data_IF_155963928728
#
_entry.id   IF_155963928728
#
_cell.length_a   1.000
_cell.length_b   1.000
_cell.length_c   1.000
_cell.angle_alpha   90.00
_cell.angle_beta   90.00
_cell.angle_gamma   90.00
#
_symmetry.space_group_name_H-M   'P 1'
#
loop_
_entity.id
_entity.type
_entity.pdbx_description
1 polymer ?
#
# COMPACT_ATOMS: atom_id res chain seq x y z
N UNK A 1 -60.85 47.22 -42.49
CA UNK A 1 -59.36 46.41 -42.33
C UNK A 1 -58.98 46.64 -41.36
N UNK A 2 -58.71 46.21 -40.58
CA UNK A 2 -57.57 45.89 -39.47
C UNK A 2 -56.80 44.47 -39.99
N UNK A 3 -55.41 44.65 -39.93
CA UNK A 3 -54.75 43.35 -40.07
C UNK A 3 -54.90 42.53 -38.74
N UNK A 4 -54.30 41.35 -39.01
CA UNK A 4 -54.37 40.12 -37.90
C UNK A 4 -53.04 40.05 -36.90
N UNK A 5 -52.83 40.41 -36.04
CA UNK A 5 -51.42 39.84 -35.06
C UNK A 5 -51.82 38.30 -34.71
N UNK A 6 -50.46 38.11 -35.26
CA UNK A 6 -50.14 36.15 -35.20
C UNK A 6 -49.34 35.99 -34.61
N UNK A 7 -49.04 35.75 -32.95
CA UNK A 7 -48.55 35.63 -31.98
C UNK A 7 -47.36 34.03 -32.18
N UNK A 8 -45.88 33.96 -32.61
CA UNK A 8 -45.29 32.97 -32.39
C UNK A 8 -45.08 32.78 -30.76
N UNK A 9 -45.42 31.36 -30.23
CA UNK A 9 -44.98 30.82 -29.28
C UNK A 9 -43.94 30.05 -29.25
N UNK A 10 -43.03 30.61 -28.84
CA UNK A 10 -41.51 29.73 -28.85
C UNK A 10 -41.66 28.60 -27.78
N UNK A 11 -41.48 27.63 -27.80
CA UNK A 11 -41.22 26.56 -26.97
C UNK A 11 -39.91 26.72 -26.19
N UNK A 12 -39.76 26.94 -25.01
CA UNK A 12 -38.74 26.74 -24.05
C UNK A 12 -38.56 25.65 -23.64
N UNK A 13 -37.55 24.65 -24.73
CA UNK A 13 -36.97 23.44 -24.25
C UNK A 13 -36.20 23.73 -23.16
N UNK A 14 -36.61 23.21 -21.78
CA UNK A 14 -35.57 23.07 -21.00
C UNK A 14 -35.19 21.65 -21.05
N UNK A 15 -34.04 21.52 -21.19
CA UNK A 15 -33.13 20.42 -21.46
C UNK A 15 -32.95 20.38 -19.85
N UNK A 16 -33.49 19.52 -18.87
CA UNK A 16 -33.01 18.87 -17.89
C UNK A 16 -31.68 18.50 -18.21
N UNK A 17 -30.57 18.41 -17.98
CA UNK A 17 -29.12 17.79 -17.79
C UNK A 17 -29.55 17.53 -16.30
N UNK A 18 -30.24 16.33 -16.40
CA UNK A 18 -29.68 15.24 -15.58
C UNK A 18 -28.33 14.81 -15.46
N UNK A 19 -27.26 15.64 -14.73
CA UNK A 19 -26.32 14.64 -14.50
C UNK A 19 -26.71 13.51 -13.55
N UNK A 20 -25.84 12.60 -14.56
CA UNK A 20 -25.87 11.01 -13.51
C UNK A 20 -25.10 11.31 -12.47
N UNK A 21 -25.73 11.39 -11.02
CA UNK A 21 -25.17 11.51 -10.15
C UNK A 21 -24.75 10.05 -9.92
N UNK A 22 -23.22 9.65 -10.64
CA UNK A 22 -23.09 8.96 -10.46
C UNK A 22 -22.25 8.65 -8.87
N UNK A 23 -23.50 7.87 -8.25
CA UNK A 23 -23.08 7.28 -6.51
C UNK A 23 -22.18 6.93 -6.38
N UNK A 24 -20.88 7.43 -6.04
CA UNK A 24 -19.72 6.96 -5.56
C UNK A 24 -19.95 5.24 -4.36
N UNK A 25 -19.71 4.10 -4.67
CA UNK A 25 -20.66 3.12 -3.68
C UNK A 25 -19.60 2.97 -2.22
N UNK A 26 -18.63 3.90 -2.55
CA UNK A 26 -17.54 3.05 -1.28
C UNK A 26 -16.59 4.66 -0.56
N UNK A 27 -17.59 5.54 -0.98
CA UNK A 27 -17.28 7.20 -0.52
C UNK A 27 -16.93 7.15 0.40
N UNK A 28 -17.50 6.49 1.41
CA UNK A 28 -17.60 6.68 3.39
C UNK A 28 -16.52 5.59 3.80
N UNK A 29 -16.16 4.76 2.68
CA UNK A 29 -14.81 4.12 3.12
C UNK A 29 -14.91 2.42 3.46
N UNK A 30 -14.13 2.05 4.10
CA UNK A 30 -14.13 0.18 4.13
C UNK A 30 -14.35 -0.04 4.92
N UNK A 31 -15.19 -1.13 5.40
CA UNK A 31 -15.12 -1.89 6.51
C UNK A 31 -14.47 -3.49 6.83
N UNK A 32 -13.91 -3.72 8.23
CA UNK A 32 -13.92 -5.08 8.53
C UNK A 32 -14.95 -5.04 8.98
N UNK A 33 -15.71 -6.55 8.94
CA UNK A 33 -16.87 -7.26 8.88
C UNK A 33 -18.06 -5.83 8.33
N UNK A 34 -19.20 -6.35 8.63
CA UNK A 34 -20.51 -6.01 7.99
C UNK A 34 -20.55 -4.63 9.36
N UNK A 35 -21.47 -3.40 8.40
CA UNK A 35 -21.26 -1.94 9.38
C UNK A 35 -22.21 -1.97 10.72
N UNK A 36 -23.10 -3.22 10.05
CA UNK A 36 -24.35 -3.71 11.55
C UNK A 36 -23.68 -4.62 12.82
N UNK A 37 -21.98 -5.22 12.49
CA UNK A 37 -21.56 -6.25 13.27
C UNK A 37 -21.03 -5.01 14.59
N UNK A 38 -20.97 -6.08 15.75
CA UNK A 38 -20.62 -5.29 17.40
C UNK A 38 -19.23 -4.56 16.73
N UNK A 39 -17.95 -5.55 15.88
CA UNK A 39 -17.00 -5.78 16.09
C UNK A 39 -16.50 -5.03 14.39
N UNK A 40 -17.27 -4.32 14.20
CA UNK A 40 -16.57 -3.32 12.99
C UNK A 40 -15.64 -2.20 12.91
N UNK A 41 -15.25 -2.09 12.23
CA UNK A 41 -13.87 -0.85 12.13
C UNK A 41 -14.12 -0.48 10.76
N UNK A 42 -14.31 1.43 10.48
CA UNK A 42 -14.52 1.79 8.69
C UNK A 42 -12.99 2.50 9.06
N UNK A 43 -12.59 2.29 7.59
CA UNK A 43 -11.25 3.00 7.14
C UNK A 43 -11.44 4.13 6.03
N UNK A 44 -10.67 5.00 6.09
CA UNK A 44 -10.79 6.07 4.75
C UNK A 44 -10.24 6.15 4.04
N UNK A 45 -9.21 5.90 4.13
CA UNK A 45 -7.68 5.59 2.76
C UNK A 45 -7.73 4.20 2.59
N UNK A 46 -7.11 4.05 1.24
CA UNK A 46 -6.76 2.52 0.56
C UNK A 46 -5.25 2.93 0.11
N UNK A 47 -4.45 1.60 -0.09
CA UNK A 47 -3.03 1.80 -0.77
C UNK A 47 -3.72 0.06 -1.50
N UNK A 48 -3.73 0.17 -2.57
CA UNK A 48 -3.57 -1.43 -2.98
C UNK A 48 -2.49 -1.46 -4.19
N UNK A 49 -2.15 -2.79 -4.48
CA UNK A 49 -0.72 -3.04 -5.19
C UNK A 49 -1.35 -4.51 -5.43
N UNK A 50 -1.14 -4.43 -6.90
CA UNK A 50 -1.10 -5.61 -7.76
C UNK A 50 0.44 -6.23 -8.12
N UNK A 51 1.36 -6.75 -7.58
CA UNK A 51 2.32 -6.90 -7.84
C UNK A 51 2.50 -7.94 -8.94
N UNK A 52 1.59 -8.95 -9.53
CA UNK A 52 1.34 -9.51 -10.80
C UNK A 52 1.30 -9.10 -11.98
N UNK A 53 1.11 -7.89 -11.73
CA UNK A 53 1.34 -7.09 -13.28
C UNK A 53 2.48 -5.81 -12.99
N UNK A 54 2.91 -5.94 -12.28
CA UNK A 54 4.01 -4.22 -11.95
C UNK A 54 5.31 -4.57 -12.41
N UNK A 55 5.77 -3.88 -13.28
CA UNK A 55 7.00 -3.45 -13.92
C UNK A 55 7.69 -2.69 -13.20
N UNK A 56 6.82 -2.01 -12.47
CA UNK A 56 8.34 -0.84 -11.85
C UNK A 56 7.27 -0.70 -10.70
N UNK A 57 8.24 -0.10 -9.65
CA UNK A 57 7.80 0.38 -8.26
C UNK A 57 7.22 1.81 -8.24
N UNK A 58 7.65 2.42 -9.25
CA UNK A 58 7.16 4.15 -9.34
C UNK A 58 5.96 4.36 -9.34
N UNK A 59 5.51 5.02 -8.68
CA UNK A 59 4.20 5.59 -8.53
C UNK A 59 2.94 4.93 -7.93
N UNK A 60 3.80 3.70 -7.01
CA UNK A 60 2.37 2.73 -6.35
C UNK A 60 2.82 2.38 -5.22
N UNK A 61 3.49 3.51 -4.32
CA UNK A 61 3.60 3.84 -2.94
C UNK A 61 5.13 3.10 -2.21
N UNK A 62 5.42 2.44 -2.89
CA UNK A 62 6.35 1.19 -2.18
C UNK A 62 7.76 1.93 -3.32
N UNK A 63 8.85 2.36 -1.99
CA UNK A 63 10.34 2.36 -2.22
C UNK A 63 10.96 1.36 -1.72
N UNK A 64 12.25 0.68 -2.61
CA UNK A 64 13.01 0.10 -2.25
C UNK A 64 14.04 0.77 -0.55
N UNK A 65 14.54 0.17 0.01
CA UNK A 65 15.09 0.96 1.29
C UNK A 65 16.74 0.49 0.60
N UNK A 66 17.58 1.31 1.03
CA UNK A 66 19.07 1.03 0.82
C UNK A 66 19.52 1.44 2.40
N UNK A 67 20.34 0.45 2.73
CA UNK A 67 21.13 1.43 4.20
C UNK A 67 22.52 -0.43 4.57
N UNK A 68 22.57 0.34 5.06
CA UNK A 68 23.66 -1.32 5.85
C UNK A 68 23.76 -0.93 7.31
N UNK A 69 23.82 -2.03 8.08
CA UNK A 69 24.16 -1.92 9.54
C UNK A 69 25.01 -3.29 10.14
N UNK A 70 26.33 -2.93 10.27
CA UNK A 70 27.59 -4.00 10.76
C UNK A 70 27.33 -5.12 11.78
N UNK A 71 27.88 -5.99 11.65
CA UNK A 71 27.69 -7.10 12.28
C UNK A 71 27.70 -6.86 14.19
N UNK A 72 28.39 -5.56 14.32
CA UNK A 72 28.55 -5.04 15.65
C UNK A 72 27.42 -4.63 15.87
N UNK A 73 26.34 -3.92 15.05
CA UNK A 73 25.71 -2.75 15.52
C UNK A 73 24.26 -3.60 15.57
N UNK A 74 24.53 -4.81 14.73
CA UNK A 74 23.07 -5.94 14.69
C UNK A 74 23.36 -6.79 15.89
N UNK A 75 24.68 -6.85 16.84
CA UNK A 75 24.81 -8.01 17.68
C UNK A 75 24.55 -9.53 17.28
N UNK A 76 24.92 -9.97 15.76
CA UNK A 76 24.94 -11.20 15.21
C UNK A 76 26.29 -11.44 14.91
N UNK A 77 25.98 -12.40 14.05
CA UNK A 77 27.53 -13.21 13.39
C UNK A 77 27.60 -12.35 12.33
N UNK A 78 26.59 -11.87 11.04
CA UNK A 78 26.41 -11.05 9.98
C UNK A 78 26.04 -10.00 10.43
N UNK A 79 26.00 -8.99 9.56
CA UNK A 79 25.47 -7.71 9.48
C UNK A 79 24.39 -7.86 8.34
N UNK A 80 23.50 -6.74 8.06
CA UNK A 80 22.41 -6.40 7.09
C UNK A 80 22.84 -5.39 6.29
N UNK A 81 22.86 -5.15 5.26
CA UNK A 81 22.83 -4.69 3.99
C UNK A 81 21.38 -4.66 3.25
N UNK A 82 20.61 -3.96 2.94
CA UNK A 82 19.43 -3.59 2.21
C UNK A 82 19.72 -2.89 0.80
N UNK A 83 19.48 -3.70 -0.09
CA UNK A 83 19.80 -3.42 -1.56
C UNK A 83 18.46 -3.31 -2.50
N UNK A 84 18.50 -1.75 -3.46
CA UNK A 84 18.18 -2.12 -4.94
C UNK A 84 18.15 -2.81 -5.41
N UNK A 85 19.03 -3.67 -5.81
CA UNK A 85 19.72 -4.84 -6.65
C UNK A 85 18.63 -6.25 -6.16
N UNK A 86 18.09 -6.30 -4.70
CA UNK A 86 17.51 -7.17 -4.38
C UNK A 86 15.76 -7.00 -4.22
N UNK A 87 15.11 -5.90 -4.88
CA UNK A 87 13.75 -5.83 -5.24
C UNK A 87 14.04 -5.77 -6.59
N UNK A 88 13.24 -7.07 -6.83
CA UNK A 88 12.88 -7.24 -8.34
C UNK A 88 11.42 -6.88 -8.83
N UNK A 89 10.98 -6.55 -9.33
CA UNK A 89 9.48 -6.72 -10.24
C UNK A 89 9.40 -7.62 -11.33
N UNK A 90 8.78 -8.72 -10.61
CA UNK A 90 8.74 -9.84 -11.63
C UNK A 90 7.31 -10.06 -12.19
N UNK A 91 6.72 -9.40 -13.06
CA UNK A 91 5.36 -9.17 -13.75
C UNK A 91 5.18 -10.53 -14.50
N UNK A 92 3.76 -11.27 -14.55
CA UNK A 92 3.19 -11.99 -15.53
C UNK A 92 2.98 -11.19 -16.59
N UNK A 93 3.96 -12.83 -17.62
CA UNK A 93 4.02 -12.04 -19.22
C UNK A 93 2.91 -11.32 -20.16
N UNK A 94 2.13 -11.44 -19.84
CA UNK A 94 0.67 -11.04 -20.17
C UNK A 94 -0.23 -10.41 -19.01
N UNK A 95 -0.75 -9.52 -19.05
CA UNK A 95 -1.47 -8.41 -18.37
C UNK A 95 -2.66 -8.40 -18.36
N UNK A 96 -3.22 -9.52 -18.57
CA UNK A 96 -4.44 -10.01 -18.37
C UNK A 96 -4.76 -11.30 -17.93
N UNK A 97 -3.56 -12.28 -17.67
CA UNK A 97 -3.68 -13.86 -17.10
C UNK A 97 -3.23 -13.11 -15.87
N UNK A 98 -4.14 -14.43 -14.57
CA UNK A 98 -3.70 -14.04 -12.62
C UNK A 98 -2.52 -15.31 -12.96
N UNK A 99 -2.50 -16.14 -13.75
CA UNK A 99 -1.09 -16.92 -13.36
C UNK A 99 -0.51 -17.51 -14.78
N UNK A 100 0.18 -18.04 -14.85
CA UNK A 100 1.64 -18.62 -15.73
C UNK A 100 2.91 -18.16 -15.65
N UNK A 101 3.56 -17.70 -16.85
CA UNK A 101 4.74 -17.52 -16.85
C UNK A 101 5.07 -15.67 -16.76
N UNK A 102 6.41 -15.72 -15.80
CA UNK A 102 6.33 -14.22 -15.82
C UNK A 102 7.36 -13.91 -16.21
N UNK A 103 8.18 -12.89 -16.18
CA UNK A 103 8.95 -12.21 -17.25
C UNK A 103 10.45 -12.78 -17.13
N UNK A 104 10.40 -12.59 -15.61
CA UNK A 104 11.98 -13.17 -15.46
C UNK A 104 11.71 -14.99 -15.20
N UNK A 105 11.14 -15.34 -14.92
CA UNK A 105 11.02 -17.08 -14.43
C UNK A 105 10.80 -16.63 -12.94
N UNK A 106 10.68 -17.75 -12.84
CA UNK A 106 10.01 -18.43 -11.06
C UNK A 106 8.57 -17.38 -10.99
N UNK A 107 8.01 -17.66 -9.60
CA UNK A 107 7.03 -17.57 -9.19
C UNK A 107 6.53 -15.48 -9.73
N UNK A 108 5.34 -14.76 -10.02
CA UNK A 108 5.17 -13.66 -10.62
C UNK A 108 4.73 -13.50 -9.59
N UNK A 109 4.75 -11.84 -9.32
CA UNK A 109 5.19 -10.90 -8.02
C UNK A 109 6.02 -9.97 -8.11
N UNK A 110 5.93 -8.90 -6.92
CA UNK A 110 7.61 -8.69 -6.40
C UNK A 110 8.47 -9.28 -5.59
N UNK A 111 9.41 -9.80 -6.10
CA UNK A 111 10.80 -10.10 -5.24
C UNK A 111 11.55 -9.89 -4.47
N UNK A 112 11.83 -10.46 -3.31
CA UNK A 112 12.76 -10.01 -2.22
C UNK A 112 13.70 -10.37 -2.38
N UNK A 113 15.00 -10.39 -2.50
CA UNK A 113 16.06 -11.73 -2.37
C UNK A 113 16.74 -11.86 -1.14
N UNK A 114 17.13 -12.20 -0.21
CA UNK A 114 18.21 -12.59 0.73
C UNK A 114 19.70 -13.75 -0.18
N UNK A 115 20.81 -12.81 -0.37
CA UNK A 115 21.72 -13.67 -1.28
C UNK A 115 22.54 -14.04 -0.22
N UNK A 116 23.04 -15.46 -0.64
CA UNK A 116 23.73 -16.51 -0.31
C UNK A 116 25.32 -15.93 0.43
N UNK A 117 25.45 -14.68 -0.57
CA UNK A 117 26.93 -14.39 -0.23
C UNK A 117 26.68 -13.13 0.64
N UNK A 118 28.04 -12.71 1.45
CA UNK A 118 27.97 -11.83 2.11
C UNK A 118 28.55 -10.58 1.43
N UNK A 119 28.51 -9.76 1.89
CA UNK A 119 28.92 -8.52 1.21
C UNK A 119 29.82 -7.39 2.64
N UNK A 120 31.03 -7.55 2.88
CA UNK A 120 31.36 -6.74 4.10
C UNK A 120 31.26 -7.43 5.43
N UNK A 121 30.93 -8.64 5.36
CA UNK A 121 30.10 -9.52 6.57
C UNK A 121 28.71 -9.20 6.82
N UNK A 122 28.08 -8.66 5.81
CA UNK A 122 26.83 -8.54 5.77
C UNK A 122 26.22 -8.84 4.39
N UNK A 123 25.00 -9.81 5.11
CA UNK A 123 24.31 -10.46 4.48
C UNK A 123 23.27 -8.95 3.47
N UNK A 124 23.38 -9.64 2.18
CA UNK A 124 22.08 -8.73 0.85
C UNK A 124 20.67 -8.75 1.17
N UNK A 125 20.31 -8.11 1.11
CA UNK A 125 18.53 -8.39 0.90
C UNK A 125 17.84 -7.26 1.08
N UNK A 126 16.58 -7.31 0.49
CA UNK A 126 15.19 -6.77 -0.18
C UNK A 126 14.40 -6.07 0.70
N UNK A 127 14.17 -4.76 1.10
CA UNK A 127 13.20 -4.02 1.53
C UNK A 127 12.73 -3.43 1.08
N UNK A 128 11.15 -3.11 1.06
CA UNK A 128 10.60 -1.91 0.76
C UNK A 128 9.44 -0.73 1.72
N UNK A 129 9.24 -0.33 1.62
CA UNK A 129 8.53 0.83 2.70
C UNK A 129 7.32 1.51 2.16
N UNK A 130 6.61 1.88 2.57
CA UNK A 130 5.31 3.13 2.19
C UNK A 130 5.75 4.44 2.69
N UNK A 131 7.00 4.93 2.73
CA UNK A 131 7.73 5.97 2.82
C UNK A 131 6.86 6.91 2.41
N UNK A 132 5.97 6.87 1.35
CA UNK A 132 5.13 8.03 1.00
C UNK A 132 3.99 8.27 1.74
N UNK A 133 3.54 7.53 2.30
CA UNK A 133 2.64 7.16 3.33
C UNK A 133 2.85 6.73 4.89
N UNK A 134 3.45 7.74 5.30
CA UNK A 134 3.55 7.88 6.82
C UNK A 134 2.87 8.52 7.51
N UNK A 135 1.40 8.52 7.24
CA UNK A 135 0.32 8.80 7.68
C UNK A 135 -0.60 7.51 8.51
N UNK A 136 -0.29 6.51 8.03
CA UNK A 136 -0.96 5.27 8.26
C UNK A 136 -1.31 5.32 9.81
N UNK A 137 -2.57 5.14 10.11
CA UNK A 137 -2.89 5.09 11.51
C UNK A 137 -4.16 3.87 11.81
N UNK A 138 -4.00 3.09 12.49
CA UNK A 138 -4.77 1.77 12.50
C UNK A 138 -5.16 1.55 10.84
N UNK A 139 -5.92 0.36 11.09
CA UNK A 139 -6.38 0.11 9.53
C UNK A 139 -6.40 -1.66 9.51
N UNK A 140 -6.68 -2.23 8.18
CA UNK A 140 -6.91 -3.68 7.90
C UNK A 140 -6.00 -3.71 6.70
N UNK A 141 -4.13 -4.29 7.08
CA UNK A 141 -3.02 -4.83 6.45
C UNK A 141 -2.93 -6.28 5.96
N UNK A 142 -2.62 -5.62 4.78
CA UNK A 142 -3.24 -7.32 3.98
C UNK A 142 -2.13 -7.84 3.05
N UNK A 143 -1.08 -8.46 2.81
CA UNK A 143 -0.49 -9.19 1.84
C UNK A 143 -0.47 -10.57 1.35
N UNK A 144 -0.36 -11.23 0.36
CA UNK A 144 -0.27 -12.27 -0.19
C UNK A 144 0.89 -12.32 -0.67
N UNK A 145 1.83 -13.68 0.10
CA UNK A 145 3.08 -13.84 -0.24
C UNK A 145 3.56 -15.48 -0.32
N UNK A 146 4.58 -15.81 -0.73
CA UNK A 146 5.33 -16.96 -0.63
C UNK A 146 6.52 -17.22 -0.62
N UNK A 147 6.74 -17.48 0.77
CA UNK A 147 8.44 -17.73 1.32
C UNK A 147 8.87 -18.84 0.68
N UNK A 148 10.31 -18.63 1.00
CA UNK A 148 11.06 -19.30 0.33
C UNK A 148 11.40 -20.66 0.94
N UNK A 149 11.73 -21.93 0.13
CA UNK A 149 12.38 -23.24 0.84
C UNK A 149 13.28 -23.20 1.54
N UNK A 150 14.22 -22.68 1.09
CA UNK A 150 15.78 -22.27 1.38
C UNK A 150 15.76 -21.66 3.45
N UNK A 151 16.26 -22.46 3.85
CA UNK A 151 16.42 -21.88 5.42
C UNK A 151 17.68 -21.33 5.66
N UNK A 152 17.21 -20.37 6.11
CA UNK A 152 18.27 -19.38 6.40
C UNK A 152 17.78 -17.68 6.83
N UNK A 153 16.95 -17.73 6.57
CA UNK A 153 15.98 -15.91 6.42
C UNK A 153 15.02 -15.65 7.14
N UNK A 154 14.29 -14.60 7.19
CA UNK A 154 13.09 -14.50 7.66
C UNK A 154 12.33 -13.31 6.92
N UNK A 155 11.48 -13.53 6.81
CA UNK A 155 10.20 -12.87 5.67
C UNK A 155 9.68 -11.86 6.93
N UNK A 156 9.30 -10.63 6.99
CA UNK A 156 8.12 -10.05 7.66
C UNK A 156 7.42 -9.49 6.85
N UNK A 157 6.46 -8.98 7.56
CA UNK A 157 5.55 -7.87 7.00
C UNK A 157 4.96 -7.14 8.06
N UNK A 158 4.98 -5.89 8.10
CA UNK A 158 5.20 -5.10 9.38
C UNK A 158 4.90 -3.47 9.15
N UNK A 159 3.82 -3.45 10.09
CA UNK A 159 3.94 -1.50 10.71
C UNK A 159 4.76 -0.99 11.29
N UNK A 160 5.49 -0.18 10.92
CA UNK A 160 6.53 0.53 12.01
C UNK A 160 6.13 2.09 12.56
N UNK A 161 5.68 2.64 13.53
CA UNK A 161 5.39 3.99 13.33
C UNK A 161 6.41 5.16 13.12
N UNK A 162 6.52 6.05 12.48
CA UNK A 162 7.11 6.99 12.05
C UNK A 162 7.74 7.91 12.94
N UNK A 163 8.48 8.05 13.40
CA UNK A 163 8.82 9.24 14.57
C UNK A 163 9.48 10.29 13.30
N UNK A 164 9.26 10.83 12.60
CA UNK A 164 9.35 11.89 11.34
C UNK A 164 8.39 13.06 11.96
N UNK A 165 8.01 13.47 13.19
CA UNK A 165 7.71 14.78 13.57
C UNK A 165 8.40 15.29 12.40
N UNK A 166 7.99 15.77 11.93
CA UNK A 166 7.86 17.35 10.65
C UNK A 166 9.25 18.23 11.06
N UNK A 167 10.53 17.88 11.17
CA UNK A 167 11.92 18.65 11.16
C UNK A 167 12.57 18.49 9.91
N UNK A 168 12.19 18.67 8.88
CA UNK A 168 12.75 19.12 7.94
C UNK A 168 14.41 19.69 7.57
N UNK A 169 15.11 18.65 8.24
CA UNK A 169 16.85 19.05 8.20
C UNK A 169 17.14 19.03 6.51
N UNK A 170 17.47 20.44 6.32
CA UNK A 170 18.49 20.72 5.03
C UNK A 170 19.49 20.04 5.21
N UNK A 171 20.07 19.02 4.67
CA UNK A 171 21.63 19.09 4.66
C UNK A 171 22.55 17.91 5.47
N UNK A 172 20.99 16.84 6.30
CA UNK A 172 22.27 15.53 6.22
C UNK A 172 21.87 14.70 5.11
N UNK A 173 23.20 13.88 5.22
CA UNK A 173 23.28 12.78 3.99
C UNK A 173 22.67 11.57 5.14
N UNK A 174 21.82 11.14 4.37
CA UNK A 174 20.95 10.04 4.55
C UNK A 174 21.74 9.14 5.09
N UNK A 175 22.42 9.36 6.17
CA UNK A 175 22.70 7.67 6.94
C UNK A 175 21.25 6.75 7.25
N UNK A 176 20.80 5.18 6.72
CA UNK A 176 19.23 5.51 6.88
C UNK A 176 19.36 3.93 7.84
N UNK A 177 20.13 4.59 9.07
CA UNK A 177 19.69 3.85 9.98
C UNK A 177 18.94 4.11 11.58
N UNK A 178 19.35 5.23 12.00
CA UNK A 178 18.39 5.72 13.31
C UNK A 178 17.09 5.92 13.11
N UNK A 179 16.39 6.07 12.05
CA UNK A 179 15.12 6.98 11.92
C UNK A 179 14.04 6.27 12.78
N UNK A 180 13.80 4.57 12.76
CA UNK A 180 13.36 3.72 13.19
C UNK A 180 13.11 3.39 14.40
N UNK A 181 14.72 3.29 15.22
CA UNK A 181 15.26 2.97 16.57
C UNK A 181 14.58 3.73 17.95
N UNK A 182 13.98 4.71 17.97
CA UNK A 182 13.84 5.88 18.55
C UNK A 182 12.27 5.64 18.94
N UNK A 183 11.40 4.97 17.39
CA UNK A 183 10.11 4.52 17.65
C UNK A 183 10.13 2.75 18.10
N UNK A 184 9.59 2.69 19.32
CA UNK A 184 9.78 0.98 20.11
C UNK A 184 8.11 0.22 19.83
N UNK A 185 7.19 1.23 19.09
CA UNK A 185 6.19 0.63 18.22
C UNK A 185 6.39 0.22 17.26
N UNK A 186 6.00 -1.06 16.93
CA UNK A 186 5.72 -2.22 15.47
C UNK A 186 4.78 -3.09 15.84
N UNK A 187 4.46 -3.28 14.73
CA UNK A 187 3.80 -4.50 14.88
C UNK A 187 3.82 -5.70 13.58
N UNK A 188 3.74 -6.75 13.77
CA UNK A 188 5.22 -8.08 12.84
C UNK A 188 4.55 -8.62 12.60
N UNK A 189 4.31 -9.30 11.88
CA UNK A 189 4.22 -10.61 11.19
C UNK A 189 5.77 -11.72 10.37
N UNK A 190 6.01 -12.44 11.03
CA UNK A 190 7.48 -13.08 11.14
C UNK A 190 7.61 -14.69 10.32
N UNK A 191 8.19 -14.65 9.63
CA UNK A 191 8.29 -16.11 9.00
C UNK A 191 9.57 -16.83 8.80
N UNK A 192 10.04 -17.72 9.64
CA UNK A 192 11.45 -18.21 9.58
C UNK A 192 11.46 -19.36 8.96
N UNK A 193 12.65 -18.85 7.67
CA UNK A 193 12.68 -20.01 6.63
C UNK A 193 13.10 -21.24 7.01
N UNK A 194 14.15 -21.39 8.33
CA UNK A 194 14.60 -22.17 8.57
C UNK A 194 13.88 -23.28 10.19
N UNK A 195 12.72 -22.73 10.39
CA UNK A 195 11.68 -23.22 10.90
C UNK A 195 10.64 -24.15 10.72
N UNK A 196 10.39 -23.92 8.99
CA UNK A 196 9.41 -24.90 7.99
C UNK A 196 9.80 -26.10 8.05
N UNK A 197 8.90 -27.31 8.23
CA UNK A 197 9.05 -28.71 8.18
C UNK A 197 7.75 -29.46 7.93
N UNK A 198 7.78 -30.24 7.39
CA UNK A 198 6.17 -30.98 6.76
C UNK A 198 4.95 -30.76 7.69
N UNK A 199 5.20 -30.86 8.97
CA UNK A 199 4.21 -30.89 9.99
C UNK A 199 4.37 -29.44 11.06
N UNK A 200 4.96 -28.30 10.41
CA UNK A 200 5.13 -27.14 11.29
C UNK A 200 5.17 -26.07 10.16
N UNK A 201 4.64 -25.08 10.66
CA UNK A 201 5.05 -24.32 10.14
C UNK A 201 4.55 -22.66 10.67
N UNK A 202 5.68 -22.54 11.84
CA UNK A 202 5.42 -21.76 12.46
C UNK A 202 5.37 -20.00 12.01
N UNK A 203 3.91 -19.05 12.71
CA UNK A 203 4.22 -17.44 12.50
C UNK A 203 4.64 -16.86 13.56
N UNK A 204 5.54 -16.26 13.76
CA UNK A 204 5.84 -15.03 14.74
C UNK A 204 4.69 -14.09 14.58
N UNK A 205 4.10 -13.68 15.49
CA UNK A 205 3.14 -12.37 15.79
C UNK A 205 4.08 -11.33 17.07
N UNK A 206 3.99 -10.01 16.32
CA UNK A 206 4.72 -9.48 17.59
C UNK A 206 3.74 -8.31 17.44
N UNK A 207 3.80 -7.59 18.95
CA UNK A 207 4.12 -5.66 18.97
C UNK A 207 5.50 -5.32 20.05
N UNK A 208 5.87 -4.70 19.43
CA UNK A 208 7.19 -3.95 19.71
C UNK A 208 6.36 -2.97 20.67
N UNK A 209 6.68 -2.39 21.77
CA UNK A 209 6.36 -1.70 22.61
C UNK A 209 7.62 -1.23 23.35
N UNK A 210 7.16 0.11 23.86
CA UNK A 210 9.04 0.66 25.29
C UNK A 210 9.22 -0.92 26.16
N UNK A 211 8.12 -1.65 26.54
CA UNK A 211 8.23 -2.67 27.19
C UNK A 211 9.71 -4.02 26.16
N UNK A 212 9.18 -4.22 25.31
CA UNK A 212 9.97 -4.91 24.65
C UNK A 212 11.32 -4.21 23.89
N UNK A 213 11.84 -2.73 24.29
CA UNK A 213 12.44 -1.89 24.03
C UNK A 213 13.46 -2.36 25.57
N UNK A 214 12.64 -2.10 26.72
CA UNK A 214 13.62 -2.22 27.93
C UNK A 214 13.99 -3.59 27.85
N UNK A 215 13.24 -4.88 27.48
CA UNK A 215 13.97 -6.09 27.22
C UNK A 215 14.78 -6.47 26.33
N UNK A 216 15.79 -5.15 25.70
CA UNK A 216 16.65 -5.49 24.71
C UNK A 216 16.09 -6.08 23.47
N UNK A 217 14.78 -4.81 23.23
CA UNK A 217 14.15 -5.20 21.75
C UNK A 217 13.38 -6.59 21.57
N UNK A 218 13.14 -7.32 22.22
CA UNK A 218 12.71 -8.47 22.52
C UNK A 218 11.33 -8.68 22.92
N UNK A 219 10.61 -8.62 21.75
CA UNK A 219 9.08 -8.85 22.15
C UNK A 219 8.35 -10.34 22.83
N UNK A 220 9.45 -11.08 22.57
CA UNK A 220 9.46 -12.89 23.49
C UNK A 220 9.19 -12.57 24.99
N UNK A 221 9.68 -11.90 25.38
CA UNK A 221 10.31 -11.30 26.87
C UNK A 221 8.60 -10.45 26.94
N UNK A 222 7.99 -10.17 26.21
CA UNK A 222 6.58 -9.65 26.41
C UNK A 222 5.39 -9.95 26.20
N UNK A 223 4.23 -9.52 26.59
CA UNK A 223 2.99 -10.34 26.56
C UNK A 223 2.40 -9.93 25.24
N UNK A 224 3.68 -9.18 24.18
CA UNK A 224 3.04 -8.87 22.72
C UNK A 224 3.62 -9.70 21.40
N UNK A 225 4.18 -10.78 21.88
CA UNK A 225 4.22 -12.02 21.49
C UNK A 225 3.47 -12.98 21.29
N UNK A 226 3.51 -13.81 20.28
CA UNK A 226 2.84 -15.34 19.82
C UNK A 226 3.34 -15.50 18.91
N UNK A 227 2.95 -17.15 19.06
CA UNK A 227 3.64 -17.81 17.85
C UNK A 227 2.21 -18.74 17.73
N UNK A 228 1.75 -18.77 15.93
CA UNK A 228 1.21 -19.46 15.94
C UNK A 228 1.46 -20.65 14.94
N UNK A 229 0.89 -21.85 15.01
CA UNK A 229 0.97 -23.27 13.77
C UNK A 229 0.71 -22.85 12.94
N UNK A 230 0.74 -22.84 11.29
CA UNK A 230 -0.15 -22.62 10.10
C UNK A 230 -0.79 -23.51 10.09
N UNK A 231 -1.74 -24.01 9.34
CA UNK A 231 -2.09 -25.36 8.85
C UNK A 231 -2.25 -25.54 7.61
N UNK A 232 -0.73 -24.85 6.76
CA UNK A 232 -0.80 -24.91 5.52
C UNK A 232 0.96 -24.53 5.88
N UNK A 233 1.76 -24.86 4.18
CA UNK A 233 3.07 -24.69 4.19
C UNK A 233 3.49 -23.42 3.46
N UNK A 234 3.78 -22.38 4.05
CA UNK A 234 4.00 -20.68 3.18
C UNK A 234 4.84 -21.12 2.31
N UNK A 235 5.51 -22.18 1.89
CA UNK A 235 7.09 -21.89 1.00
C UNK A 235 6.18 -23.13 -0.49
N UNK A 236 5.07 -23.67 -0.21
CA UNK A 236 4.10 -24.18 -1.26
C UNK A 236 3.00 -23.26 -2.23
N UNK A 237 2.91 -22.33 -1.42
CA UNK A 237 1.95 -21.38 -2.12
C UNK A 237 1.74 -19.98 -1.83
N UNK A 238 1.14 -19.29 -2.29
CA UNK A 238 0.99 -17.93 -1.92
C UNK A 238 -0.13 -18.06 -0.97
N UNK A 239 -0.17 -17.20 0.35
CA UNK A 239 -1.15 -17.18 1.42
C UNK A 239 -1.24 -15.92 1.78
N UNK A 240 -2.78 -15.65 2.24
CA UNK A 240 -2.68 -14.25 3.03
C UNK A 240 -2.28 -13.98 4.35
N UNK A 241 -1.98 -12.98 4.96
CA UNK A 241 -1.17 -12.57 6.04
C UNK A 241 -2.27 -11.22 6.45
N UNK A 242 -2.60 -11.13 7.23
CA UNK A 242 -3.54 -9.86 7.70
C UNK A 242 -3.22 -9.41 9.24
N UNK A 243 -2.83 -8.18 9.58
CA UNK A 243 -3.55 -7.63 10.71
C UNK A 243 -4.71 -7.03 10.79
N UNK A 244 -5.45 -6.78 11.62
CA UNK A 244 -6.32 -5.49 11.80
C UNK A 244 -6.04 -4.89 12.91
N UNK A 245 -5.41 -3.52 12.85
CA UNK A 245 -5.06 -2.59 13.94
C UNK A 245 -6.02 -1.92 14.40
N UNK A 246 -6.54 -1.89 15.90
CA UNK A 246 -7.24 -1.17 16.22
C UNK A 246 -7.25 -0.20 17.29
N UNK A 247 -7.27 0.57 17.84
CA UNK A 247 -7.22 1.76 18.88
C UNK A 247 -6.83 0.65 20.10
N UNK A 248 -7.92 -0.36 20.35
CA UNK A 248 -7.72 -1.29 21.50
C UNK A 248 -6.97 -2.52 21.76
N UNK A 249 -6.66 -3.42 19.87
CA UNK A 249 -6.03 -4.62 19.63
C UNK A 249 -5.57 -4.61 18.39
N UNK A 250 -4.42 -5.79 18.34
CA UNK A 250 -4.21 -5.82 16.96
C UNK A 250 -4.83 -7.43 16.77
N UNK A 251 -5.80 -7.60 15.82
CA UNK A 251 -6.06 -8.87 15.38
C UNK A 251 -5.33 -9.69 13.98
N UNK A 252 -4.85 -11.19 14.57
CA UNK A 252 -4.14 -11.18 13.20
C UNK A 252 -4.57 -12.74 12.74
N UNK A 253 -4.50 -12.78 11.63
CA UNK A 253 -5.27 -13.67 10.52
C UNK A 253 -4.20 -14.25 9.47
N UNK A 254 -4.80 -15.30 9.18
CA UNK A 254 -4.16 -15.97 7.72
C UNK A 254 -5.28 -16.89 7.06
N UNK A 255 -5.32 -16.39 6.07
CA UNK A 255 -6.66 -16.99 4.78
C UNK A 255 -7.87 -17.07 5.09
N UNK A 256 -8.06 -15.71 6.11
CA UNK A 256 -8.71 -15.46 6.46
C UNK A 256 -9.54 -15.61 7.58
N UNK A 257 -8.43 -16.73 8.13
CA UNK A 257 -8.83 -17.82 9.56
C UNK A 257 -7.79 -16.79 10.59
N UNK A 258 -9.06 -16.35 12.00
CA UNK A 258 -8.01 -15.51 12.64
C UNK A 258 -7.26 -16.36 13.54
N UNK A 259 -6.13 -15.64 14.41
CA UNK A 259 -4.92 -16.73 14.84
C UNK A 259 -4.59 -15.99 16.28
N UNK A 260 -4.99 -15.08 16.53
CA UNK A 260 -4.73 -14.35 18.02
C UNK A 260 -5.15 -12.33 17.44
N UNK A 261 -5.51 -12.38 19.12
CA UNK A 261 -5.69 -10.98 19.26
C UNK A 261 -4.89 -10.38 20.81
N UNK A 262 -3.44 -9.34 19.89
CA UNK A 262 -2.63 -8.69 20.71
C UNK A 262 -3.24 -7.71 21.40
N UNK A 263 -3.54 -7.42 22.69
CA UNK A 263 -3.70 -6.22 23.10
C UNK A 263 -2.87 -5.40 24.07
N UNK A 264 -1.57 -5.83 24.32
CA UNK A 264 -0.58 -4.98 24.79
C UNK A 264 -0.23 -3.78 24.33
N UNK A 265 -0.07 -2.73 25.17
CA UNK A 265 0.30 -1.58 24.62
C UNK A 265 0.68 -1.09 22.79
N UNK A 266 -1.03 -1.54 22.29
CA UNK A 266 -1.42 -1.42 21.31
C UNK A 266 -0.69 0.35 20.41
N UNK A 267 0.20 -0.12 19.56
CA UNK A 267 0.48 1.55 18.41
C UNK A 267 -1.06 2.21 18.50
N UNK A 268 -0.29 3.85 18.83
CA UNK A 268 -1.20 4.56 18.84
C UNK A 268 -0.62 6.26 18.02
N UNK A 269 0.72 5.94 17.05
CA UNK A 269 0.86 7.01 16.43
C UNK A 269 0.89 6.80 15.04
N UNK A 270 1.04 7.60 14.11
CA UNK A 270 0.91 7.10 12.93
C UNK A 270 2.11 6.36 12.01
N UNK A 271 2.48 5.82 11.03
CA UNK A 271 3.34 4.86 10.33
C UNK A 271 3.14 4.64 9.25
N UNK A 272 4.17 3.84 8.89
CA UNK A 272 4.59 3.25 7.47
C UNK A 272 4.03 1.54 7.61
N UNK A 273 3.65 1.14 6.60
CA UNK A 273 4.37 -0.54 6.38
C UNK A 273 5.65 -0.79 5.59
N UNK A 274 6.39 -1.61 5.73
CA UNK A 274 7.41 -2.51 5.27
C UNK A 274 7.37 -3.90 5.39
N UNK A 275 7.92 -4.48 4.18
CA UNK A 275 8.33 -5.55 4.13
C UNK A 275 9.28 -5.97 3.60
N UNK A 276 10.23 -6.95 4.42
CA UNK A 276 11.65 -7.43 3.98
C UNK A 276 11.92 -8.52 3.47
N UNK A 277 12.76 -9.59 3.02
CA UNK A 277 12.85 -10.74 3.42
C UNK A 277 14.72 -10.53 3.86
N UNK A 278 15.48 -10.91 5.02
CA UNK A 278 16.76 -10.58 5.41
C UNK A 278 17.33 -11.42 6.32
N UNK A 279 18.71 -12.39 6.68
CA UNK A 279 19.03 -12.54 7.55
C UNK A 279 20.24 -12.15 7.91
N UNK A 280 21.02 -12.35 9.50
CA UNK A 280 21.54 -11.91 9.99
C UNK A 280 22.46 -13.06 10.64
N UNK A 281 21.80 -14.40 10.53
CA UNK A 281 22.71 -15.50 11.13
C UNK A 281 22.34 -15.40 12.92
N UNK A 282 21.59 -14.84 13.44
CA UNK A 282 20.95 -15.00 14.63
C UNK A 282 20.45 -16.40 14.68
N UNK A 283 20.94 -17.69 15.42
CA UNK A 283 20.52 -18.78 15.80
C UNK A 283 19.01 -19.25 15.83
N UNK A 284 18.67 -17.74 17.13
CA UNK A 284 17.45 -18.14 17.17
C UNK A 284 16.13 -16.95 16.64
N UNK A 285 16.36 -16.81 15.35
CA UNK A 285 15.78 -15.91 14.72
C UNK A 285 15.98 -16.84 12.87
N UNK A 286 17.12 -15.70 12.25
CA UNK A 286 16.92 -15.57 10.49
C UNK A 286 17.81 -16.90 10.42
N UNK A 287 18.79 -17.88 11.36
CA UNK A 287 19.60 -18.68 11.50
C UNK A 287 20.61 -19.01 10.27
N UNK A 288 20.34 -17.66 8.84
CA UNK A 288 21.35 -17.94 8.12
C UNK A 288 22.74 -17.42 8.22
N UNK A 289 23.24 -17.40 6.75
CA UNK A 289 22.70 -16.27 5.50
C UNK A 289 22.51 -17.96 4.78
N UNK A 290 20.93 -17.91 4.34
CA UNK A 290 21.16 -19.05 3.02
C UNK A 290 22.38 -19.77 2.66
N UNK A 291 21.65 -21.12 1.91
CA UNK A 291 22.89 -21.71 1.15
C UNK A 291 22.47 -21.26 -0.56
N UNK A 292 21.90 -20.86 -0.63
CA UNK A 292 21.47 -20.49 -1.96
C UNK A 292 20.60 -19.01 -2.12
N UNK A 293 21.06 -18.42 -2.79
CA UNK A 293 19.73 -17.24 -2.89
C UNK A 293 18.33 -17.50 -2.60
N UNK A 294 17.66 -17.30 -1.69
CA UNK A 294 16.22 -17.23 -1.36
C UNK A 294 15.75 -16.05 -1.56
N UNK A 295 14.19 -16.71 -1.87
CA UNK A 295 13.29 -15.44 -2.77
C UNK A 295 11.94 -15.44 -1.88
N UNK A 296 11.55 -14.11 -1.55
CA UNK A 296 9.84 -14.54 -1.16
C UNK A 296 9.37 -13.28 -1.96
N UNK A 297 8.24 -13.94 -2.54
CA UNK A 297 7.37 -13.28 -3.28
C UNK A 297 6.36 -13.00 -3.00
N UNK A 298 5.94 -11.75 -3.21
CA UNK A 298 4.57 -11.33 -3.00
C UNK A 298 3.65 -11.00 -4.45
N UNK A 299 2.28 -11.36 -3.98
CA UNK A 299 1.30 -11.57 -5.44
C UNK A 299 0.73 -9.93 -5.21
N UNK A 300 0.12 -9.70 -3.54
CA UNK A 300 -0.88 -8.30 -3.78
C UNK A 300 0.18 -7.53 -2.29
N UNK A 301 -0.75 -6.49 -2.19
CA UNK A 301 -0.21 -6.08 -0.94
C UNK A 301 -2.05 -4.60 -0.66
N UNK A 302 -2.54 -5.09 0.10
CA UNK A 302 -4.08 -4.44 0.68
C UNK A 302 -4.17 -3.84 1.60
N UNK A 303 -3.92 -2.25 1.86
CA UNK A 303 -4.27 -1.44 3.42
C UNK A 303 -5.05 -0.80 3.32
N UNK A 304 -6.15 -1.00 4.13
CA UNK A 304 -7.54 0.08 4.14
C UNK A 304 -7.68 0.86 5.68
N UNK A 305 -6.96 2.13 5.99
CA UNK A 305 -6.52 3.08 7.22
C UNK A 305 -7.30 4.32 7.21
N UNK A 306 -7.14 4.64 8.36
CA UNK A 306 -7.23 6.04 8.85
C UNK A 306 -5.92 6.85 7.99
N UNK A 307 -5.83 7.88 7.56
CA UNK A 307 -4.50 9.01 7.33
C UNK A 307 -4.37 9.97 8.44
N UNK A 308 -3.60 9.93 9.18
CA UNK A 308 -3.08 11.37 9.86
C UNK A 308 -2.92 12.26 9.23
N UNK A 309 -2.63 12.51 8.31
CA UNK A 309 -2.80 13.96 6.82
C UNK A 309 -4.20 14.72 6.76
N UNK A 310 -3.91 15.73 7.22
CA UNK A 310 -5.23 16.84 7.71
C UNK A 310 -5.99 16.72 6.27
N UNK A 311 -4.77 16.91 4.86
CA UNK A 311 -5.73 17.23 3.44
C UNK A 311 -6.74 16.00 3.28
N UNK A 312 -6.44 14.47 3.59
CA UNK A 312 -7.07 13.30 3.61
C UNK A 312 -8.13 13.42 4.36
N UNK A 313 -8.24 13.67 5.79
CA UNK A 313 -9.27 13.96 6.53
C UNK A 313 -10.00 14.73 6.25
N UNK A 314 -9.48 16.21 5.44
CA UNK A 314 -10.48 16.68 5.03
C UNK A 314 -11.38 16.64 4.12
N UNK A 315 -10.07 15.70 2.92
CA UNK A 315 -11.39 15.14 1.47
C UNK A 315 -11.91 14.29 1.73
N UNK A 316 -11.61 13.37 3.11
CA UNK A 316 -13.17 12.49 3.90
C UNK A 316 -14.24 13.00 4.03
N UNK A 317 -14.16 14.45 5.34
CA UNK A 317 -15.52 14.98 5.47
C UNK A 317 -15.87 15.60 4.41
N UNK A 318 -15.39 16.36 2.88
CA UNK A 318 -16.48 16.61 2.13
C UNK A 318 -17.17 15.29 1.01
N UNK A 319 -16.19 14.18 1.02
CA UNK A 319 -16.80 13.02 0.39
C UNK A 319 -18.28 12.26 1.07
N UNK A 320 -18.36 12.01 2.26
CA UNK A 320 -18.99 11.50 2.78
C UNK A 320 -19.63 12.62 3.58
N UNK A 321 -21.37 12.31 3.74
CA UNK A 321 -22.38 12.68 3.64
C UNK A 321 -22.67 13.10 5.70
N UNK A 322 -23.15 13.85 6.11
CA UNK A 322 -23.29 13.77 7.59
C UNK A 322 -24.74 13.06 8.11
N UNK A 323 -25.57 12.39 6.98
CA UNK A 323 -26.68 11.22 7.03
C UNK A 323 -26.28 9.92 7.05
N UNK A 324 -26.58 9.61 8.63
CA UNK A 324 -25.43 8.02 8.88
C UNK A 324 -26.37 6.81 8.70
N UNK A 325 -27.50 6.97 7.83
CA UNK A 325 -27.95 6.24 6.93
C UNK A 325 -27.52 5.91 5.46
N UNK A 326 -27.49 7.36 5.11
CA UNK A 326 -26.28 7.06 3.76
C UNK A 326 -25.03 7.24 3.88
N UNK A 327 -24.29 7.16 4.79
CA UNK A 327 -22.96 6.33 5.20
C UNK A 327 -22.80 5.12 5.26
N UNK A 328 -23.83 4.66 6.08
CA UNK A 328 -23.89 2.82 5.90
C UNK A 328 -24.15 2.54 4.64
N UNK A 329 -24.78 2.82 3.78
CA UNK A 329 -25.19 2.54 2.41
C UNK A 329 -23.65 2.71 1.41
N UNK A 330 -22.90 3.93 1.82
CA UNK A 330 -22.10 4.40 1.31
C UNK A 330 -20.43 3.51 1.78
N UNK A 331 -20.22 2.98 2.96
CA UNK A 331 -18.74 2.19 3.38
C UNK A 331 -19.06 0.72 2.66
N UNK A 332 -17.69 0.28 1.99
CA UNK A 332 -18.15 -0.93 1.16
C UNK A 332 -17.21 -1.96 2.47
N UNK A 333 -18.16 -2.95 2.81
CA UNK A 333 -17.55 -4.21 3.32
C UNK A 333 -16.00 -4.68 2.51
N UNK A 334 -14.91 -5.08 3.46
CA UNK A 334 -13.74 -5.46 2.32
C UNK A 334 -13.66 -7.40 2.64
N UNK A 335 -14.07 -7.76 1.17
CA UNK A 335 -13.91 -8.87 1.05
C UNK A 335 -12.81 -9.63 2.14
N UNK A 336 -12.95 -10.90 2.93
CA UNK A 336 -12.20 -11.62 3.08
C UNK A 336 -11.53 -12.56 2.36
N UNK A 337 -10.71 -13.07 1.78
CA UNK A 337 -9.37 -14.01 1.61
C UNK A 337 -9.42 -14.77 2.12
N UNK A 338 -10.53 -15.86 1.96
CA UNK A 338 -10.58 -17.46 2.68
C UNK A 338 -10.10 -18.27 2.07
N UNK A 339 -9.51 -18.06 0.78
CA UNK A 339 -8.91 -19.31 -0.16
C UNK A 339 -7.49 -18.44 -0.32
N UNK A 340 -6.50 -19.55 -0.28
CA UNK A 340 -5.18 -19.07 -0.42
C UNK A 340 -5.20 -18.70 -2.17
N UNK A 341 -4.60 -17.51 -2.84
CA UNK A 341 -4.77 -17.13 -4.28
C UNK A 341 -3.87 -18.15 -4.88
N UNK A 342 -4.03 -19.28 -5.82
CA UNK A 342 -3.77 -20.56 -6.29
C UNK A 342 -3.43 -20.07 -7.76
N UNK A 343 -1.78 -19.89 -8.11
CA UNK A 343 -1.74 -19.86 -9.51
C UNK A 343 -1.23 -21.31 -10.41
N UNK A 344 -1.28 -22.20 -10.15
CA UNK A 344 -1.28 -23.67 -9.89
C UNK A 344 -2.06 -23.98 -11.12
N UNK A 345 -2.08 -25.43 -11.84
CA UNK A 345 -3.24 -25.97 -12.82
C UNK A 345 -3.82 -25.52 -13.62
N UNK A 346 -4.83 -25.95 -14.26
CA UNK A 346 -5.56 -25.29 -15.42
C UNK A 346 -6.59 -24.40 -15.39
N UNK A 347 -7.22 -23.88 -13.74
CA UNK A 347 -7.72 -23.01 -13.85
C UNK A 347 -7.14 -22.11 -12.67
N UNK A 348 -5.84 -21.61 -13.31
CA UNK A 348 -4.79 -20.77 -12.01
C UNK A 348 -5.19 -18.89 -12.43
N UNK A 349 -5.88 -19.13 -13.62
CA UNK A 349 -6.33 -17.76 -14.27
C UNK A 349 -7.78 -16.86 -12.93
N UNK A 350 -8.47 -18.15 -12.80
CA UNK A 350 -9.53 -17.90 -11.66
C UNK A 350 -9.30 -18.26 -10.30
N UNK A 351 -8.11 -19.07 -10.19
CA UNK A 351 -7.92 -19.30 -8.53
C UNK A 351 -6.78 -18.04 -8.11
N UNK A 352 -6.19 -18.02 -8.37
CA UNK A 352 -5.17 -16.88 -8.68
C UNK A 352 -5.64 -15.30 -8.40
N UNK A 353 -6.87 -14.85 -9.08
CA UNK A 353 -7.45 -14.01 -9.07
C UNK A 353 -8.09 -13.34 -7.78
N UNK A 354 -7.97 -12.11 -7.05
CA UNK A 354 -8.37 -11.73 -5.57
C UNK A 354 -9.00 -10.32 -6.16
N UNK A 355 -9.99 -9.82 -5.43
CA UNK A 355 -10.71 -8.51 -5.39
C UNK A 355 -9.70 -7.67 -5.17
N UNK A 356 -9.85 -6.22 -5.78
CA UNK A 356 -9.47 -5.30 -5.65
C UNK A 356 -10.11 -3.70 -5.81
N UNK A 357 -10.79 -2.97 -4.95
CA UNK A 357 -11.72 -1.96 -4.87
C UNK A 357 -10.66 -0.84 -6.28
N UNK A 358 -9.91 -0.68 -6.56
CA UNK A 358 -9.25 -0.08 -7.31
C UNK A 358 -9.53 -0.70 -8.85
N UNK A 359 -10.13 -2.13 -9.25
CA UNK A 359 -10.80 -2.62 -10.23
C UNK A 359 -11.94 -2.17 -10.60
N UNK A 360 -12.69 -1.53 -10.19
CA UNK A 360 -13.87 -0.76 -10.23
C UNK A 360 -13.60 1.17 -9.63
N UNK A 361 -13.88 1.82 -10.72
CA UNK A 361 -13.69 3.08 -10.37
C UNK A 361 -14.66 3.76 -9.82
N UNK A 362 -15.92 3.22 -9.70
CA UNK A 362 -17.47 3.14 -8.46
C UNK A 362 -16.82 2.95 -7.16
N UNK A 363 -16.09 2.05 -6.92
CA UNK A 363 -15.69 2.13 -5.54
C UNK A 363 -14.67 2.80 -4.97
N UNK A 364 -13.66 3.55 -5.96
CA UNK A 364 -12.71 4.70 -5.46
C UNK A 364 -13.17 5.98 -6.03
N UNK A 365 -13.98 6.16 -6.26
CA UNK A 365 -14.36 7.39 -6.92
C UNK A 365 -14.77 8.86 -5.87
N UNK A 366 -14.26 9.61 -5.75
CA UNK A 366 -13.83 10.85 -5.09
C UNK A 366 -13.19 10.47 -3.93
N UNK A 367 -11.79 9.62 -4.09
CA UNK A 367 -10.95 9.91 -2.95
C UNK A 367 -10.05 9.66 -3.41
N UNK A 368 -9.03 9.77 -2.98
CA UNK A 368 -7.43 10.15 -3.03
C UNK A 368 -6.77 8.84 -3.16
N UNK A 369 -6.40 8.02 -4.43
CA UNK A 369 -5.97 6.90 -4.30
C UNK A 369 -4.33 6.84 -4.94
N UNK A 370 -3.54 5.85 -4.67
CA UNK A 370 -2.29 6.04 -4.63
C UNK A 370 -1.35 6.75 -5.82
N UNK A 371 -1.89 6.04 -7.04
CA UNK A 371 -2.02 6.23 -8.64
C UNK A 371 -1.77 7.82 -8.58
N UNK A 372 -2.35 8.62 -7.85
CA UNK A 372 -2.85 9.89 -7.37
C UNK A 372 -1.67 10.70 -6.61
N UNK A 373 -0.87 10.36 -6.04
CA UNK A 373 -0.54 10.79 -4.66
C UNK A 373 0.93 10.35 -4.54
N UNK A 374 1.55 11.61 -4.13
CA UNK A 374 1.29 12.96 -4.73
C UNK A 374 2.04 13.35 -6.31
N UNK A 375 1.26 12.49 -7.36
CA UNK A 375 1.98 13.04 -8.61
C UNK A 375 1.21 14.63 -9.10
N UNK A 376 1.05 15.12 -8.58
CA UNK A 376 0.64 16.77 -8.55
C UNK A 376 1.07 17.45 -7.92
N UNK A 377 3.03 17.48 -7.26
CA UNK A 377 3.13 18.21 -7.21
C UNK A 377 3.53 19.39 -8.21
N UNK A 378 3.28 20.50 -8.50
CA UNK A 378 2.51 21.16 -9.89
C UNK A 378 1.55 20.68 -10.00
N UNK A 379 0.60 21.21 -9.37
CA UNK A 379 -0.71 21.98 -9.98
C UNK A 379 -0.87 23.23 -10.04
N UNK A 380 -0.12 23.50 -11.09
CA UNK A 380 -0.46 24.53 -11.64
C UNK A 380 -1.83 24.89 -11.92
N UNK A 381 -2.44 25.92 -11.54
CA UNK A 381 -4.07 26.03 -11.43
C UNK A 381 -4.31 26.30 -12.46
N UNK A 382 -5.34 25.62 -13.32
CA UNK A 382 -5.56 25.81 -14.31
C UNK A 382 -6.12 27.19 -14.31
N UNK A 383 -5.28 27.88 -15.66
CA UNK A 383 -5.19 29.60 -15.86
C UNK A 383 -6.46 29.33 -16.32
N UNK A 384 -7.79 29.82 -15.49
CA UNK A 384 -9.05 30.03 -16.48
C UNK A 384 -8.54 31.33 -17.65
N UNK A 385 -8.53 30.83 -18.52
CA UNK A 385 -8.91 31.47 -19.94
C UNK A 385 -9.94 31.93 -20.09
N UNK A 386 -10.34 33.11 -19.20
CA UNK A 386 -10.87 34.05 -19.88
C UNK A 386 -10.39 34.53 -20.73
N UNK A 387 -10.35 34.54 -21.79
CA UNK A 387 -9.86 35.04 -23.07
C UNK A 387 -11.41 35.60 -23.59
N UNK A 388 -11.45 36.53 -22.18
CA UNK A 388 -11.93 38.57 -23.36
C UNK A 388 -11.45 38.40 -24.83
N UNK A 389 -12.06 38.11 -25.54
CA UNK A 389 -11.62 38.83 -26.79
C UNK A 389 -11.98 39.87 -27.41
N UNK A 390 -11.28 41.10 -27.45
CA UNK A 390 -11.57 42.52 -28.13
C UNK A 390 -11.70 42.13 -29.32
N UNK A 391 -12.93 42.19 -29.49
CA UNK A 391 -14.28 42.15 -30.71
C UNK A 391 -13.41 43.39 -31.85
N UNK A 392 -12.12 43.37 -32.76
CA UNK A 392 -11.95 44.80 -32.90
C UNK A 392 -12.36 44.57 -34.57
N UNK A 393 -13.46 45.10 -34.54
CA UNK A 393 -14.29 46.01 -35.76
C UNK A 393 -13.30 46.43 -36.53
N UNK A 394 -12.51 45.77 -37.71
CA UNK A 394 -11.70 46.85 -38.73
C UNK A 394 -12.92 46.96 -39.60
N UNK A 395 -13.29 48.49 -39.89
CA UNK A 395 -14.18 48.97 -40.85
C UNK A 395 -12.91 49.52 -42.09
N UNK A 396 -12.65 48.45 -42.95
CA UNK A 396 -11.89 49.36 -43.97
C UNK A 396 -12.66 50.29 -44.99
N UNK A 397 -12.39 51.10 -44.59
CA UNK A 397 -12.58 52.62 -45.68
C UNK A 397 -11.52 53.07 -46.79
N UNK A 398 -11.31 52.78 -47.93
CA UNK A 398 -10.45 53.19 -48.76
C UNK A 398 -10.62 54.98 -48.84
N UNK A 399 -9.28 55.82 -48.99
CA UNK A 399 -9.05 56.33 -49.76
C UNK A 399 -7.78 56.45 -49.90
N UNK A 400 -7.64 57.08 -51.74
CA UNK A 400 -6.10 57.25 -51.91
C UNK A 400 -5.81 58.72 -51.62
N UNK A 401 -4.09 58.99 -51.96
CA UNK A 401 -3.59 59.96 -52.45
C UNK A 401 -2.12 59.98 -51.95
N UNK A 402 -1.23 59.70 -52.97
CA UNK A 402 0.37 59.96 -53.70
C UNK A 402 1.00 60.44 -52.55
N UNK A 403 2.72 59.69 -53.19
CA UNK A 403 3.69 60.10 -53.36
C UNK A 403 4.52 60.75 -52.83
N UNK A 404 5.76 60.65 -52.08
CA UNK A 404 7.01 61.35 -52.24
C UNK A 404 8.16 61.36 -50.89
N UNK A 405 8.95 60.07 -51.42
CA UNK A 405 10.12 60.32 -51.51
C UNK A 405 11.41 60.48 -50.71
N UNK A 406 12.08 59.69 -50.93
CA UNK A 406 14.07 59.85 -49.95
C UNK A 406 14.16 59.58 -48.84
N UNK A 407 15.49 59.36 -48.26
CA UNK A 407 16.15 58.20 -49.01
C UNK A 407 16.49 57.20 -47.52
#
# INVERSE_FOLDING_TARGET
MLPRLCRLAVPLCVVAFLQDLVSAACECGYSVNTTTAPQHAVWTDLLETDFLHLDSLKGVGWLPQVYNTTPANEQSKYGKMASRDNVIPNPLKHSQDWAGESVNGGDPGLQLVVRSQTVDEMVTFGEVATRTRADMLYGSFRIAMKVTTVPGTCAAFFWVGDSRQKTVVPDRKLTMQPQFRNNSMEVDMELLSAQFNSTSSPLNLAIHTPESAANGFDAAKTPGFAIHQLPFRPDEGFHEYRFDWLPDRVSFYADGVWLSDLNTTVPNSPGVLVINHWSNGNPNWSAGPPVEDAVLTISYVKAYFNSSDTQRQNDFSKRCSENATAIASSVCQIPDQTIAPDTAGPDGNATAKTFFFSDDPQNTQNQTVFSDWPSTAHAIAPRQLFGSFPMAVTVAFAYSITSALLA
#
